data_IF_200182472953
#
_entry.id   IF_200182472953
#
_cell.length_a   1.000
_cell.length_b   1.000
_cell.length_c   1.000
_cell.angle_alpha   90.00
_cell.angle_beta   90.00
_cell.angle_gamma   90.00
#
_symmetry.space_group_name_H-M   'P 1'
#
loop_
_entity.id
_entity.type
_entity.pdbx_description
1 polymer ?
#
# COMPACT_ATOMS: atom_id res chain seq x y z
N UNK A 1 -4.88 10.76 48.83
CA UNK A 1 -3.71 10.80 48.40
C UNK A 1 -4.09 10.59 46.34
N UNK A 2 -4.23 11.09 45.79
CA UNK A 2 -4.86 11.08 43.76
C UNK A 2 -3.12 10.69 43.72
N UNK A 3 -2.90 9.25 43.22
CA UNK A 3 -1.60 9.05 41.87
C UNK A 3 -2.15 9.41 40.81
N UNK A 4 -1.46 10.75 40.18
CA UNK A 4 -1.56 10.35 39.09
C UNK A 4 -0.28 9.42 38.12
N UNK A 5 -1.26 8.51 37.12
CA UNK A 5 -0.41 8.36 36.05
C UNK A 5 0.00 9.37 35.17
N UNK A 6 0.72 9.42 35.42
CA UNK A 6 1.99 10.37 34.50
C UNK A 6 2.46 9.02 33.60
N UNK A 7 2.16 8.71 32.29
CA UNK A 7 2.55 7.78 31.41
C UNK A 7 3.44 8.09 30.38
N UNK A 8 4.74 8.72 30.77
CA UNK A 8 5.86 8.94 29.84
C UNK A 8 5.61 8.65 28.30
N UNK A 9 4.92 9.48 27.82
CA UNK A 9 5.13 9.02 26.20
C UNK A 9 5.72 9.93 25.77
N UNK A 10 6.97 9.59 25.16
CA UNK A 10 8.15 10.20 24.66
C UNK A 10 9.18 9.53 24.45
N UNK A 11 9.63 9.08 23.12
CA UNK A 11 9.48 9.78 21.99
C UNK A 11 10.47 9.34 21.00
N UNK A 12 9.77 8.64 19.94
CA UNK A 12 10.22 8.95 18.68
C UNK A 12 9.74 9.91 17.79
N UNK A 13 10.32 10.82 17.53
CA UNK A 13 9.60 12.03 16.65
C UNK A 13 8.89 11.52 15.66
N UNK A 14 7.57 11.60 14.89
CA UNK A 14 7.16 11.31 13.92
C UNK A 14 8.46 11.22 12.59
N UNK A 15 9.02 12.55 12.76
CA UNK A 15 9.82 12.37 11.92
C UNK A 15 11.20 11.38 11.91
N UNK A 16 11.35 10.86 13.03
CA UNK A 16 12.40 9.64 13.15
C UNK A 16 11.83 8.54 13.04
N UNK A 17 10.22 8.45 13.16
CA UNK A 17 9.80 6.85 13.30
C UNK A 17 10.03 7.07 11.21
N UNK A 18 9.43 7.86 10.23
CA UNK A 18 9.30 7.74 9.44
C UNK A 18 10.75 7.67 8.67
N UNK A 19 11.90 8.34 9.17
CA UNK A 19 13.57 8.32 8.59
C UNK A 19 13.70 6.82 8.98
N UNK A 20 13.74 6.35 9.97
CA UNK A 20 13.80 4.72 10.32
C UNK A 20 12.99 4.31 9.10
N UNK A 21 11.56 4.12 8.66
CA UNK A 21 10.97 3.64 8.13
C UNK A 21 11.76 3.75 6.77
N UNK A 22 11.87 4.95 6.21
CA UNK A 22 12.61 5.76 5.33
C UNK A 22 14.32 5.21 5.02
N UNK A 23 14.57 4.76 5.83
CA UNK A 23 16.46 4.58 6.19
C UNK A 23 16.13 2.70 5.93
N UNK A 24 14.97 2.27 6.51
CA UNK A 24 15.19 0.79 6.02
C UNK A 24 14.33 0.10 4.60
N UNK A 25 13.33 1.01 4.31
CA UNK A 25 13.17 1.16 2.66
C UNK A 25 14.29 1.40 2.38
N UNK A 26 14.75 2.67 2.20
CA UNK A 26 16.31 3.34 1.60
C UNK A 26 17.86 1.99 1.64
N UNK A 27 17.61 1.90 2.78
CA UNK A 27 19.23 0.50 2.78
C UNK A 27 19.33 -0.47 1.91
N UNK A 28 18.19 -1.15 1.17
CA UNK A 28 18.13 -1.61 -0.09
C UNK A 28 17.94 -0.69 -1.00
N UNK A 29 19.61 -0.65 -1.24
CA UNK A 29 19.82 0.24 -3.24
C UNK A 29 19.13 -0.95 -4.10
N UNK A 30 18.20 -0.48 -3.84
CA UNK A 30 17.36 -1.42 -5.31
C UNK A 30 18.11 -1.48 -6.62
N UNK A 31 18.66 -2.57 -6.98
CA UNK A 31 19.58 -2.57 -8.44
C UNK A 31 18.44 -2.95 -9.52
N UNK A 32 16.61 -2.90 -8.95
CA UNK A 32 15.87 -2.97 -9.89
C UNK A 32 14.83 -3.69 -8.68
N UNK A 33 13.68 -2.37 -9.32
CA UNK A 33 12.52 -3.18 -8.57
C UNK A 33 12.13 -4.71 -9.07
N UNK A 34 11.49 -5.27 -7.99
CA UNK A 34 10.39 -6.68 -8.54
C UNK A 34 9.87 -7.03 -9.37
N UNK A 35 10.06 -7.99 -9.82
CA UNK A 35 9.53 -8.03 -11.65
C UNK A 35 8.16 -8.12 -11.20
N UNK A 36 7.18 -7.32 -11.90
CA UNK A 36 5.63 -7.66 -11.60
C UNK A 36 5.35 -9.08 -12.15
N UNK A 37 5.09 -10.10 -11.04
CA UNK A 37 4.44 -11.22 -11.52
C UNK A 37 2.95 -11.48 -12.78
N UNK A 38 3.27 -12.37 -13.58
CA UNK A 38 2.39 -12.62 -14.62
C UNK A 38 0.77 -12.57 -14.01
N UNK A 39 0.12 -13.00 -12.51
CA UNK A 39 -0.96 -12.93 -12.24
C UNK A 39 -0.90 -10.90 -12.51
N UNK A 40 -0.23 -10.53 -11.81
CA UNK A 40 -0.26 -8.99 -11.80
C UNK A 40 -0.43 -8.44 -12.77
N UNK A 41 0.18 -8.72 -13.90
CA UNK A 41 0.63 -8.29 -15.13
C UNK A 41 -0.86 -8.46 -16.12
N UNK A 42 -1.51 -9.62 -15.35
CA UNK A 42 -2.64 -9.79 -16.17
C UNK A 42 -3.99 -9.23 -15.28
N UNK A 43 -4.06 -8.80 -14.30
CA UNK A 43 -4.43 -7.97 -13.67
C UNK A 43 -4.54 -6.82 -13.95
N UNK A 44 -3.12 -5.88 -14.48
CA UNK A 44 -3.28 -4.83 -14.88
C UNK A 44 -3.62 -5.00 -16.25
N UNK A 45 -3.86 -5.91 -16.96
CA UNK A 45 -4.28 -5.90 -18.20
C UNK A 45 -6.22 -6.07 -18.49
N UNK A 46 -6.50 -6.58 -17.69
CA UNK A 46 -8.00 -6.92 -17.13
C UNK A 46 -8.94 -6.31 -16.60
N UNK A 47 -8.88 -5.82 -15.51
CA UNK A 47 -9.53 -5.49 -14.45
C UNK A 47 -9.26 -3.92 -14.58
N UNK A 48 -7.86 -3.50 -14.68
CA UNK A 48 -7.92 -2.03 -14.22
C UNK A 48 -8.18 -1.00 -16.03
N UNK A 49 -8.99 -2.02 -16.77
CA UNK A 49 -9.38 -0.72 -18.20
C UNK A 49 -10.74 -0.89 -18.25
N UNK A 50 -11.32 -1.68 -17.27
CA UNK A 50 -13.07 -1.25 -16.93
C UNK A 50 -13.09 0.10 -15.78
N UNK A 51 -12.35 0.38 -14.90
CA UNK A 51 -12.55 0.96 -13.79
C UNK A 51 -12.11 2.64 -13.93
N UNK A 52 -11.76 2.62 -14.86
CA UNK A 52 -10.56 4.08 -15.05
C UNK A 52 -10.32 4.97 -16.33
N UNK A 53 -10.64 6.02 -16.01
CA UNK A 53 -10.69 6.95 -16.98
C UNK A 53 -9.91 6.79 -18.39
N UNK A 54 -11.20 6.14 -19.27
CA UNK A 54 -10.82 5.42 -20.43
C UNK A 54 -9.67 5.99 -21.37
N UNK A 55 -8.40 5.71 -22.14
CA UNK A 55 -7.83 6.15 -23.11
C UNK A 55 -7.04 7.76 -22.47
N UNK A 56 -6.22 7.74 -22.17
CA UNK A 56 -4.79 9.18 -22.35
C UNK A 56 -5.44 9.78 -23.34
N UNK A 57 -5.25 10.89 -23.44
CA UNK A 57 -5.43 11.55 -24.53
C UNK A 57 -3.86 12.27 -24.68
N UNK A 58 -2.72 11.90 -25.13
CA UNK A 58 -1.21 12.14 -24.71
C UNK A 58 -1.38 13.77 -24.74
N UNK A 59 -2.33 14.64 -25.52
CA UNK A 59 -1.98 16.11 -25.60
C UNK A 59 -2.70 16.60 -23.94
N UNK A 60 -3.89 15.43 -23.45
CA UNK A 60 -4.17 15.95 -22.36
C UNK A 60 -3.25 16.41 -20.78
N UNK A 61 -3.25 17.19 -19.97
CA UNK A 61 -2.10 17.31 -18.76
C UNK A 61 -3.29 16.23 -17.34
N UNK A 62 -1.86 15.30 -16.93
CA UNK A 62 -2.35 14.33 -16.19
C UNK A 62 -1.61 15.01 -14.89
N UNK A 63 -2.21 15.82 -14.27
CA UNK A 63 -1.15 16.35 -13.14
C UNK A 63 -0.90 15.28 -11.69
N UNK A 64 -2.27 15.06 -11.49
CA UNK A 64 -1.48 13.70 -10.84
C UNK A 64 -1.01 12.64 -10.80
N UNK A 65 -0.78 12.23 -11.82
CA UNK A 65 -0.03 11.12 -12.39
C UNK A 65 1.41 11.65 -12.89
N UNK A 66 1.60 13.27 -12.80
CA UNK A 66 3.05 13.57 -13.27
C UNK A 66 3.55 14.18 -11.73
N UNK A 67 2.58 14.48 -10.45
CA UNK A 67 3.32 14.17 -9.15
C UNK A 67 3.61 13.22 -8.37
N UNK A 68 3.15 12.13 -8.79
CA UNK A 68 3.33 10.62 -8.20
C UNK A 68 4.41 10.53 -9.06
N UNK A 69 4.80 10.63 -10.19
CA UNK A 69 5.96 10.28 -11.18
C UNK A 69 7.25 11.13 -9.96
N UNK A 70 6.93 12.66 -10.31
CA UNK A 70 8.16 12.91 -10.04
C UNK A 70 8.64 12.43 -7.59
N UNK A 71 7.73 12.39 -7.32
CA UNK A 71 7.58 11.64 -6.04
C UNK A 71 8.55 10.38 -6.60
N UNK A 72 8.21 8.96 -7.15
CA UNK A 72 8.98 8.00 -7.29
C UNK A 72 10.17 8.27 -8.02
N UNK A 73 10.45 8.98 -8.50
CA UNK A 73 11.87 9.32 -9.93
C UNK A 73 12.90 9.93 -8.65
N UNK A 74 12.44 11.01 -7.62
CA UNK A 74 12.87 11.73 -7.18
C UNK A 74 13.60 10.93 -5.90
N UNK A 75 12.91 9.71 -5.22
CA UNK A 75 13.52 8.68 -4.12
C UNK A 75 13.60 7.51 -5.24
N UNK A 76 13.79 7.42 -6.35
CA UNK A 76 14.90 6.87 -7.05
C UNK A 76 14.36 4.79 -7.41
N UNK A 77 12.96 5.35 -8.10
CA UNK A 77 12.08 3.76 -8.11
C UNK A 77 12.54 3.97 -9.33
N UNK A 78 12.47 2.67 -9.92
CA UNK A 78 12.14 1.94 -11.29
C UNK A 78 10.41 2.04 -10.83
N UNK A 79 9.84 1.83 -12.16
CA UNK A 79 8.75 1.56 -12.52
C UNK A 79 7.80 1.15 -13.44
N UNK A 80 7.15 0.40 -14.29
CA UNK A 80 6.36 0.73 -15.30
C UNK A 80 4.95 1.36 -15.03
N UNK A 81 5.05 2.31 -16.50
CA UNK A 81 4.13 3.50 -16.74
C UNK A 81 3.07 2.89 -17.77
N UNK A 82 1.89 2.49 -16.79
CA UNK A 82 0.71 2.58 -17.93
C UNK A 82 -0.27 3.27 -18.66
N UNK A 83 0.73 4.00 -19.42
CA UNK A 83 0.06 5.05 -20.21
C UNK A 83 -1.39 4.78 -20.61
N UNK A 84 -1.86 3.93 -20.71
CA UNK A 84 -3.67 4.07 -21.48
C UNK A 84 -4.33 4.07 -20.38
N UNK A 85 -4.48 3.90 -18.51
CA UNK A 85 -4.72 3.86 -17.67
C UNK A 85 -4.70 5.13 -16.65
N UNK A 86 -3.64 5.73 -16.89
CA UNK A 86 -2.80 7.00 -15.51
C UNK A 86 -2.54 6.23 -14.60
N UNK A 87 -1.67 5.00 -14.76
CA UNK A 87 -1.62 4.01 -13.82
C UNK A 87 -0.02 3.63 -13.70
N UNK A 88 0.90 3.73 -12.81
CA UNK A 88 2.42 3.06 -12.34
C UNK A 88 2.12 2.42 -11.88
N UNK A 89 3.01 1.08 -12.53
CA UNK A 89 3.19 -0.01 -11.33
C UNK A 89 4.42 -0.35 -10.92
N UNK A 90 4.79 -1.02 -9.73
CA UNK A 90 6.27 -1.28 -9.33
C UNK A 90 6.28 -2.85 -8.40
N UNK A 91 7.20 -3.95 -8.39
CA UNK A 91 7.72 -3.99 -7.24
C UNK A 91 8.04 -3.49 -6.23
N UNK A 92 7.78 -4.19 -4.40
CA UNK A 92 8.42 -3.52 -3.50
C UNK A 92 8.86 -4.73 -2.48
N UNK A 93 10.08 -4.65 -1.63
CA UNK A 93 10.26 -5.67 -0.76
C UNK A 93 10.74 -4.71 0.61
N UNK A 94 9.89 -5.06 0.96
CA UNK A 94 9.76 -4.90 2.48
C UNK A 94 10.62 -5.81 3.56
N UNK A 95 10.26 -5.65 4.98
CA UNK A 95 11.06 -6.23 6.24
C UNK A 95 10.19 -7.82 6.21
N UNK A 96 8.89 -7.82 6.15
CA UNK A 96 8.24 -8.69 6.05
C UNK A 96 8.03 -9.76 4.88
N UNK A 97 7.93 -9.01 3.45
CA UNK A 97 8.22 -9.93 2.14
C UNK A 97 8.29 -9.36 0.99
N UNK A 98 7.56 -9.45 0.05
CA UNK A 98 7.30 -8.86 -1.20
C UNK A 98 6.30 -8.69 -1.80
N UNK A 99 5.74 -7.52 -2.39
CA UNK A 99 4.44 -7.24 -3.23
C UNK A 99 4.66 -6.02 -4.18
N UNK A 100 2.92 -6.09 -5.01
CA UNK A 100 3.24 -5.15 -5.88
C UNK A 100 2.54 -4.26 -5.84
N UNK A 101 3.02 -3.13 -6.01
CA UNK A 101 2.42 -1.80 -5.89
C UNK A 101 1.75 -1.25 -7.06
N UNK A 102 0.36 -0.12 -7.14
CA UNK A 102 0.13 0.92 -8.18
C UNK A 102 -0.23 1.78 -7.44
N UNK A 103 0.21 2.87 -8.22
CA UNK A 103 -0.57 4.48 -7.87
C UNK A 103 -1.20 4.52 -9.37
N UNK A 104 -2.42 5.06 -9.10
CA UNK A 104 -3.56 4.87 -9.95
C UNK A 104 -4.09 6.45 -9.85
N UNK A 105 -4.38 7.30 -10.90
CA UNK A 105 -4.89 8.67 -10.67
C UNK A 105 -6.32 8.49 -11.39
N UNK A 106 -7.42 9.31 -10.56
CA UNK A 106 -8.58 9.34 -11.27
C UNK A 106 -8.73 11.16 -11.36
N UNK A 107 -8.05 11.46 -12.92
CA UNK A 107 -7.83 13.00 -13.07
C UNK A 107 -8.99 13.85 -13.19
N UNK A 108 -10.21 12.75 -13.78
CA UNK A 108 -11.30 14.17 -13.95
C UNK A 108 -12.14 14.25 -12.38
N UNK A 109 -11.82 13.30 -11.58
CA UNK A 109 -11.83 13.48 -10.61
C UNK A 109 -11.35 13.92 -9.33
N UNK A 110 -10.06 14.56 -9.57
CA UNK A 110 -9.37 14.73 -8.80
C UNK A 110 -8.74 13.84 -7.53
N UNK A 111 -8.80 12.59 -7.59
CA UNK A 111 -7.84 11.46 -6.71
C UNK A 111 -7.10 10.85 -7.03
N UNK A 112 -5.91 10.47 -6.45
CA UNK A 112 -4.56 9.18 -6.26
C UNK A 112 -5.23 8.21 -5.02
N UNK A 113 -5.07 6.74 -6.09
CA UNK A 113 -5.29 5.82 -5.07
C UNK A 113 -3.94 4.87 -5.09
N UNK A 114 -3.28 4.76 -3.73
CA UNK A 114 -2.27 3.81 -3.84
C UNK A 114 -2.70 2.42 -3.49
N UNK A 115 -2.18 1.29 -3.80
CA UNK A 115 -2.52 -0.05 -3.61
C UNK A 115 -1.42 -1.03 -3.56
N UNK A 116 -1.04 -1.21 -2.31
CA UNK A 116 -0.16 -2.70 -2.14
C UNK A 116 -1.03 -4.07 -2.54
N UNK A 117 -0.50 -4.89 -3.20
CA UNK A 117 -1.05 -5.80 -3.85
C UNK A 117 -0.14 -6.81 -3.43
N UNK A 118 -1.00 -8.46 -2.83
CA UNK A 118 -0.29 -9.67 -2.23
C UNK A 118 0.20 -10.11 -4.06
N UNK A 119 1.51 -10.82 -3.91
CA UNK A 119 2.09 -10.77 -4.93
C UNK A 119 1.07 -12.54 -5.95
N UNK A 120 0.94 -13.36 -4.47
CA UNK A 120 0.38 -14.63 -4.69
C UNK A 120 -1.38 -14.66 -4.59
N UNK A 121 -1.69 -13.85 -4.40
CA UNK A 121 -3.15 -13.77 -3.35
C UNK A 121 -2.97 -14.66 -2.39
N UNK A 122 -4.39 -14.84 -1.73
CA UNK A 122 -4.74 -15.60 -1.22
C UNK A 122 -5.11 -17.31 -1.09
N UNK A 123 -5.03 -18.47 -1.02
CA UNK A 123 -5.10 -19.70 -1.31
C UNK A 123 -6.47 -19.75 -0.52
N UNK A 124 -7.62 -20.39 -1.56
CA UNK A 124 -9.27 -20.57 -1.43
C UNK A 124 -9.32 -21.10 0.15
N UNK A 125 -8.55 -22.17 0.54
CA UNK A 125 -8.81 -23.06 1.87
C UNK A 125 -8.66 -21.84 3.30
N UNK A 126 -8.22 -20.48 2.51
CA UNK A 126 -7.51 -19.26 3.65
C UNK A 126 -8.22 -17.99 3.67
N UNK A 127 -9.03 -17.98 2.88
CA UNK A 127 -10.50 -17.08 2.19
C UNK A 127 -10.90 -16.73 3.13
N UNK A 128 -12.21 -16.99 3.75
CA UNK A 128 -12.93 -16.97 4.97
C UNK A 128 -11.80 -16.74 6.11
N UNK A 129 -10.59 -17.09 6.41
CA UNK A 129 -9.99 -17.01 7.85
C UNK A 129 -9.27 -15.35 7.27
N UNK A 130 -8.71 -14.99 6.95
CA UNK A 130 -7.97 -13.59 5.76
C UNK A 130 -9.48 -12.78 5.33
N UNK A 131 -10.70 -12.88 5.01
CA UNK A 131 -11.48 -11.96 5.34
C UNK A 131 -12.18 -11.23 7.09
N UNK A 132 -11.88 -12.63 7.80
CA UNK A 132 -11.88 -11.92 9.19
C UNK A 132 -11.10 -11.67 9.78
N UNK A 133 -9.64 -11.72 9.37
CA UNK A 133 -8.81 -10.87 10.06
C UNK A 133 -8.48 -9.67 9.57
N UNK A 134 -9.02 -9.65 7.79
CA UNK A 134 -8.56 -8.09 7.21
C UNK A 134 -9.64 -7.36 8.15
N UNK A 135 -11.21 -7.60 8.28
CA UNK A 135 -12.47 -7.06 8.61
C UNK A 135 -12.04 -6.61 10.07
N UNK A 136 -11.36 -7.63 10.91
CA UNK A 136 -10.71 -6.88 12.28
C UNK A 136 -9.82 -5.90 12.31
N UNK A 137 -8.71 -6.31 11.51
CA UNK A 137 -7.71 -5.24 11.20
C UNK A 137 -8.70 -3.72 10.55
N UNK A 138 -9.44 -3.62 9.92
CA UNK A 138 -10.08 -2.24 9.12
C UNK A 138 -10.44 -1.74 10.31
N UNK A 139 -11.24 -2.15 11.04
CA UNK A 139 -12.09 -1.73 12.28
C UNK A 139 -11.25 -0.51 13.32
N UNK A 140 -9.84 -1.17 12.93
CA UNK A 140 -8.61 -0.49 13.79
C UNK A 140 -8.11 0.65 13.26
N UNK A 141 -8.19 0.33 12.10
CA UNK A 141 -7.45 1.45 10.98
C UNK A 141 -7.70 2.70 10.89
N UNK A 142 -6.73 3.98 11.27
CA UNK A 142 -7.12 5.20 11.06
C UNK A 142 -6.74 5.90 9.98
N UNK A 143 -5.65 5.22 8.43
CA UNK A 143 -5.71 5.43 7.13
C UNK A 143 -6.07 3.96 6.13
N UNK A 144 -6.46 4.42 5.64
CA UNK A 144 -6.38 3.37 4.54
C UNK A 144 -7.66 1.84 4.82
N UNK A 145 -7.19 0.92 3.59
CA UNK A 145 -8.05 -0.32 3.87
C UNK A 145 -7.69 -1.98 3.32
N UNK A 146 -7.81 -3.01 3.52
CA UNK A 146 -8.09 -3.83 3.27
C UNK A 146 -9.14 -4.29 2.29
N UNK A 147 -8.69 -4.90 1.19
CA UNK A 147 -9.50 -5.35 -0.07
C UNK A 147 -9.25 -6.65 -0.45
N UNK A 148 -10.49 -7.75 -0.76
CA UNK A 148 -10.44 -8.53 -0.82
C UNK A 148 -10.99 -8.80 -2.31
N UNK A 149 -10.60 -9.51 -3.30
CA UNK A 149 -11.25 -10.42 -4.05
C UNK A 149 -11.98 -11.78 -3.78
N UNK A 150 -12.92 -11.90 -3.83
CA UNK A 150 -13.51 -13.72 -2.62
C UNK A 150 -13.29 -14.51 -3.89
N UNK A 151 -13.02 -14.45 -5.39
CA UNK A 151 -13.70 -15.04 -6.68
C UNK A 151 -12.04 -15.40 -6.47
N UNK A 152 -10.57 -14.97 -6.54
CA UNK A 152 -9.56 -15.21 -6.70
C UNK A 152 -8.68 -15.50 -5.68
N UNK A 153 -8.81 -14.38 -4.65
CA UNK A 153 -8.09 -14.64 -3.52
C UNK A 153 -7.14 -13.13 -3.65
N UNK A 154 -7.79 -12.29 -4.61
CA UNK A 154 -6.60 -10.85 -4.84
C UNK A 154 -6.93 -10.11 -3.55
N UNK A 155 -5.64 -9.78 -2.91
CA UNK A 155 -5.58 -9.44 -1.43
C UNK A 155 -4.65 -7.96 -1.73
N UNK A 156 -5.48 -6.48 -1.67
CA UNK A 156 -5.12 -5.43 -1.42
C UNK A 156 -5.05 -4.41 -0.65
N UNK A 157 -3.95 -3.42 0.07
CA UNK A 157 -4.15 -2.74 0.72
C UNK A 157 -4.50 -0.95 -0.02
N UNK A 158 -5.48 -0.45 0.39
CA UNK A 158 -6.12 0.57 -0.44
C UNK A 158 -5.76 1.77 0.55
N UNK A 159 -4.80 3.01 0.06
CA UNK A 159 -5.11 4.39 0.62
C UNK A 159 -5.04 5.40 -0.69
N UNK A 160 -6.42 5.92 -0.37
CA UNK A 160 -7.19 7.15 -1.74
C UNK A 160 -6.81 8.70 -0.72
N UNK A 161 -6.50 9.62 -1.75
CA UNK A 161 -6.85 10.66 -1.41
C UNK A 161 -7.61 11.49 -2.24
N UNK A 162 -8.69 12.19 -1.78
CA UNK A 162 -9.78 12.89 -2.57
C UNK A 162 -8.29 14.63 -3.09
N UNK A 163 -8.81 15.24 -3.79
CA UNK A 163 -7.75 16.51 -3.85
C UNK A 163 -8.59 17.41 -4.59
N UNK A 164 -9.99 17.39 -4.33
CA UNK A 164 -10.82 18.37 -5.30
C UNK A 164 -10.54 19.57 -4.84
N UNK A 165 -10.06 20.58 -5.80
CA UNK A 165 -10.00 22.08 -4.87
C UNK A 165 -8.77 22.20 -4.08
N UNK A 166 -7.58 20.77 -4.13
CA UNK A 166 -6.60 21.08 -3.21
C UNK A 166 -4.85 21.20 -4.52
N UNK A 167 -4.43 21.81 -4.20
CA UNK A 167 -2.93 21.58 -4.57
C UNK A 167 -1.79 21.20 -4.30
N UNK A 168 -1.87 19.95 -4.23
CA UNK A 168 -1.18 18.61 -3.21
C UNK A 168 0.01 18.91 -2.76
N UNK A 169 0.75 19.36 -1.79
CA UNK A 169 2.15 19.29 -1.71
C UNK A 169 2.57 17.73 -1.75
N UNK A 170 4.35 17.83 -2.74
CA UNK A 170 4.43 16.68 -3.01
C UNK A 170 4.75 15.68 -1.32
N UNK A 171 5.06 16.41 -0.31
CA UNK A 171 4.97 15.49 0.64
C UNK A 171 3.64 14.87 1.37
N UNK A 172 2.41 15.38 0.85
CA UNK A 172 1.11 14.25 1.05
C UNK A 172 0.71 13.21 0.01
N UNK A 173 1.98 13.37 -0.93
CA UNK A 173 2.02 11.89 -1.86
C UNK A 173 2.93 11.04 -1.29
N UNK A 174 4.10 11.49 -0.79
CA UNK A 174 4.94 11.14 -0.14
C UNK A 174 4.57 9.93 1.27
N UNK A 175 3.67 10.66 2.21
CA UNK A 175 3.43 10.50 3.12
C UNK A 175 2.25 9.19 3.21
N UNK A 176 1.32 9.74 2.27
CA UNK A 176 0.05 8.43 1.76
C UNK A 176 0.69 7.07 1.77
N UNK A 177 2.11 7.48 0.53
CA UNK A 177 2.53 6.10 -0.02
C UNK A 177 3.16 5.72 0.87
N UNK A 178 3.97 5.81 1.81
CA UNK A 178 5.02 5.48 2.75
C UNK A 178 4.18 5.12 4.15
N UNK A 179 2.63 5.21 4.47
CA UNK A 179 1.96 4.89 5.49
C UNK A 179 0.89 3.59 4.52
N UNK A 180 1.30 3.66 3.11
CA UNK A 180 0.29 2.36 2.92
C UNK A 180 1.68 1.04 2.90
N UNK A 181 3.12 1.47 2.57
CA UNK A 181 3.94 0.35 2.18
C UNK A 181 4.04 0.15 3.88
N UNK A 182 3.70 0.41 4.74
CA UNK A 182 4.56 0.71 6.23
C UNK A 182 3.37 -0.38 7.05
N UNK A 183 1.79 0.28 6.41
CA UNK A 183 0.90 -0.81 6.87
C UNK A 183 0.71 -2.23 6.81
N UNK A 184 1.24 -2.14 5.30
CA UNK A 184 0.57 -3.73 4.59
C UNK A 184 2.16 -4.48 5.07
N UNK A 185 3.43 -4.24 5.28
CA UNK A 185 4.76 -4.61 5.66
C UNK A 185 4.27 -5.24 7.01
N UNK A 186 3.43 -4.48 7.69
CA UNK A 186 3.41 -4.89 9.19
C UNK A 186 2.64 -5.85 8.99
N UNK A 187 1.36 -5.73 8.38
CA UNK A 187 0.41 -6.96 8.49
C UNK A 187 0.45 -8.44 7.47
N UNK A 188 1.71 -7.95 7.02
CA UNK A 188 2.07 -9.19 6.12
C UNK A 188 2.50 -10.37 6.60
N UNK A 189 3.20 -9.91 8.11
CA UNK A 189 2.94 -11.07 8.91
C UNK A 189 1.98 -12.11 9.32
N UNK A 190 1.10 -11.21 9.64
CA UNK A 190 -0.16 -11.73 10.09
C UNK A 190 -0.56 -12.50 9.43
N UNK A 191 -1.00 -11.38 8.14
CA UNK A 191 -1.28 -12.45 6.46
C UNK A 191 -0.89 -13.77 6.11
N UNK A 192 0.26 -13.62 6.34
CA UNK A 192 1.59 -15.05 6.58
C UNK A 192 1.08 -15.89 7.04
N UNK A 193 1.19 -15.71 8.43
CA UNK A 193 1.38 -16.59 10.04
C UNK A 193 -0.34 -17.49 9.27
N UNK A 194 -1.68 -16.69 9.05
CA UNK A 194 -2.62 -17.22 8.76
C UNK A 194 -2.07 -18.57 7.52
N UNK A 195 -2.24 -18.00 6.69
CA UNK A 195 -1.05 -18.88 5.06
C UNK A 195 -0.90 -20.29 5.78
N UNK A 196 0.04 -20.01 6.89
CA UNK A 196 1.26 -20.98 7.02
C UNK A 196 0.21 -21.90 8.10
N UNK A 197 -1.23 -21.35 8.29
CA UNK A 197 -2.73 -22.20 9.24
C UNK A 197 -2.57 -21.85 10.13
N UNK A 198 -1.81 -20.58 11.23
CA UNK A 198 -1.87 -19.89 12.57
C UNK A 198 -3.35 -19.88 12.18
N UNK A 199 -4.17 -19.21 13.79
CA UNK A 199 -5.99 -18.70 13.58
C UNK A 199 -5.05 -17.18 14.16
N UNK A 200 -6.18 -16.65 13.35
CA UNK A 200 -6.50 -14.75 13.67
C UNK A 200 -5.93 -14.28 14.78
N UNK A 201 -6.28 -15.13 15.82
CA UNK A 201 -5.94 -14.52 17.33
C UNK A 201 -4.74 -14.24 17.23
N UNK A 202 -3.93 -15.63 16.81
CA UNK A 202 -2.63 -15.64 17.28
C UNK A 202 -1.76 -14.62 15.91
N UNK A 203 -2.16 -14.78 14.54
CA UNK A 203 -1.74 -13.36 13.93
C UNK A 203 -1.98 -12.13 14.13
N UNK A 204 -3.30 -11.58 14.89
CA UNK A 204 -3.02 -10.49 15.62
C UNK A 204 -2.27 -10.32 16.91
N UNK A 205 -2.03 -11.15 17.65
CA UNK A 205 -1.18 -10.88 18.61
C UNK A 205 0.16 -10.81 18.41
N UNK A 206 0.99 -11.25 17.35
CA UNK A 206 2.21 -10.81 16.29
C UNK A 206 1.86 -9.78 15.88
N UNK A 207 1.22 -8.96 15.29
CA UNK A 207 1.16 -7.84 14.95
C UNK A 207 1.01 -6.67 15.78
N UNK A 208 0.24 -6.69 17.14
CA UNK A 208 0.59 -6.01 18.29
C UNK A 208 1.98 -6.23 19.06
N UNK A 209 2.72 -7.31 19.20
CA UNK A 209 4.24 -7.15 19.28
C UNK A 209 5.47 -6.49 18.91
N UNK A 210 4.91 -6.73 17.05
CA UNK A 210 6.22 -5.98 16.70
C UNK A 210 5.46 -4.41 16.76
N UNK A 211 4.57 -3.73 17.62
CA UNK A 211 4.44 -2.33 17.42
C UNK A 211 4.71 -1.99 18.86
N UNK A 212 5.54 -3.02 19.99
CA UNK A 212 5.68 -2.13 21.21
C UNK A 212 7.40 -2.63 20.97
#
# INVERSE_FOLDING_TARGET
>A
MSGRFEQDYSSMSDQEFMEGISDTLRSHSFSSSPELSPRFKEYLTRNIPEQIDRKIDPLKEYPLLKLAREYLESDGWTYELLESHSTIAFGFEGKNGKWHCMVQTREKENQLIFYSSLENGIPETMIEKIMRFITIVNYRLVVGNFEMDISDGELNYKTALDLDGIDPPQSLIRNIIQTNLATFDRHLLGINSIIEGKSVNSALDIIETESS
#
